data_IF_929954601422
#
_entry.id   IF_929954601422
#
_cell.length_a   1.000
_cell.length_b   1.000
_cell.length_c   1.000
_cell.angle_alpha   90.00
_cell.angle_beta   90.00
_cell.angle_gamma   90.00
#
_symmetry.space_group_name_H-M   'P 1'
#
loop_
_entity.id
_entity.type
_entity.pdbx_description
1 polymer ?
#
# COMPACT_ATOMS: atom_id res chain seq x y z
N UNK A 1 5.41 0.61 -4.84
CA UNK A 1 6.47 -0.41 -5.89
C UNK A 1 6.53 0.17 -6.65
N UNK A 2 7.49 -0.07 -7.75
CA UNK A 2 7.53 0.24 -9.17
C UNK A 2 6.68 -0.97 -9.63
N UNK A 3 6.03 -0.70 -10.56
CA UNK A 3 5.25 -2.07 -12.12
C UNK A 3 5.41 -1.55 -12.87
N UNK A 4 6.71 -0.71 -13.52
CA UNK A 4 7.33 -0.43 -14.60
C UNK A 4 6.57 0.19 -15.79
N UNK A 5 5.17 -0.46 -15.74
CA UNK A 5 3.91 0.02 -16.89
C UNK A 5 2.45 -0.02 -16.08
N UNK A 6 1.93 1.23 -16.73
CA UNK A 6 0.53 1.39 -16.03
C UNK A 6 0.06 -0.02 -15.76
N UNK A 7 -1.03 -0.04 -14.84
CA UNK A 7 -1.56 -1.22 -14.41
C UNK A 7 -2.87 -0.48 -13.53
N UNK A 8 -3.53 -1.81 -13.30
CA UNK A 8 -5.17 -1.22 -12.96
C UNK A 8 -4.70 -2.00 -11.82
N UNK A 9 -4.86 -1.53 -10.39
CA UNK A 9 -5.01 -2.29 -8.89
C UNK A 9 -6.09 -2.12 -8.65
N UNK A 10 -6.69 -3.33 -8.30
CA UNK A 10 -8.00 -3.42 -7.15
C UNK A 10 -7.55 -4.05 -6.35
N UNK A 11 -6.60 -4.46 -5.64
CA UNK A 11 -6.64 -4.74 -4.13
C UNK A 11 -4.86 -5.09 -3.61
N UNK A 12 -5.31 -4.93 -2.02
CA UNK A 12 -3.41 -5.08 -1.67
C UNK A 12 -3.94 -6.14 -0.28
N UNK A 13 -3.11 -7.10 -0.21
CA UNK A 13 -3.00 -8.12 0.77
C UNK A 13 -1.93 -7.63 1.68
N UNK A 14 -1.97 -6.93 3.29
CA UNK A 14 -1.09 -6.87 3.67
C UNK A 14 -0.66 -8.19 5.02
N UNK A 15 0.16 -8.38 5.36
CA UNK A 15 1.00 -9.58 6.51
C UNK A 15 1.93 -8.93 7.73
N UNK A 16 1.97 -9.61 8.65
CA UNK A 16 2.97 -9.12 10.02
C UNK A 16 3.93 -10.11 9.82
N UNK A 17 4.67 -9.82 10.69
CA UNK A 17 6.06 -10.88 11.12
C UNK A 17 5.84 -11.16 12.47
N UNK A 18 6.32 -12.47 12.83
CA UNK A 18 7.34 -13.10 14.38
C UNK A 18 8.88 -12.59 14.26
N UNK A 19 9.19 -11.80 15.22
CA UNK A 19 10.82 -11.72 15.61
C UNK A 19 11.18 -13.33 16.05
N UNK A 20 12.18 -14.18 15.21
CA UNK A 20 12.75 -15.51 15.22
C UNK A 20 13.31 -15.22 16.66
N UNK A 21 14.07 -13.93 17.01
CA UNK A 21 14.71 -13.93 18.60
C UNK A 21 13.77 -13.71 19.74
N UNK A 22 12.87 -13.35 19.75
CA UNK A 22 12.38 -12.30 20.83
C UNK A 22 10.69 -13.17 20.86
N UNK A 23 10.37 -14.21 20.03
CA UNK A 23 9.43 -14.83 19.27
C UNK A 23 7.75 -13.78 19.69
N UNK A 24 8.16 -12.48 19.40
CA UNK A 24 7.26 -11.25 19.45
C UNK A 24 6.56 -10.83 17.90
N UNK A 25 5.20 -10.73 18.20
CA UNK A 25 4.46 -10.13 16.71
C UNK A 25 4.60 -9.18 16.26
N UNK A 26 4.50 -8.92 15.32
CA UNK A 26 4.53 -7.27 14.95
C UNK A 26 3.61 -7.56 13.39
N UNK A 27 2.64 -6.56 13.53
CA UNK A 27 1.40 -6.04 12.33
C UNK A 27 0.97 -5.05 12.30
N UNK A 28 0.60 -4.18 11.46
CA UNK A 28 -0.03 -3.32 10.98
C UNK A 28 -2.02 -3.09 11.05
N UNK A 29 -2.23 -2.45 11.90
CA UNK A 29 -3.45 -1.99 12.10
C UNK A 29 -3.97 -1.27 11.24
N UNK A 30 -3.34 -0.36 10.38
CA UNK A 30 -4.33 0.59 9.73
C UNK A 30 -3.13 1.46 8.75
N UNK A 31 -3.30 1.52 7.45
CA UNK A 31 -2.43 2.13 6.26
C UNK A 31 -3.19 2.89 5.87
N UNK A 32 -1.82 4.27 5.05
CA UNK A 32 -1.95 4.72 3.81
C UNK A 32 -2.07 4.05 2.60
N UNK A 33 -2.45 4.65 1.50
CA UNK A 33 -2.24 4.29 -0.01
C UNK A 33 -2.00 5.58 -0.98
N UNK A 34 -0.82 5.23 -1.19
CA UNK A 34 -0.72 6.94 -2.14
C UNK A 34 -0.05 5.98 -3.39
N UNK A 35 -0.59 6.32 -4.69
CA UNK A 35 -0.04 5.84 -5.86
C UNK A 35 0.49 6.90 -7.03
N UNK A 36 1.38 6.49 -7.89
CA UNK A 36 1.71 7.49 -8.84
C UNK A 36 1.72 6.88 -10.37
N UNK A 37 1.88 7.55 -11.31
CA UNK A 37 2.31 7.18 -12.40
C UNK A 37 3.64 7.30 -13.09
N UNK A 38 4.20 8.92 -12.66
CA UNK A 38 5.73 9.28 -12.83
C UNK A 38 6.70 8.64 -11.65
N UNK A 39 6.48 8.38 -10.55
CA UNK A 39 7.13 8.23 -9.16
C UNK A 39 7.28 9.80 -8.88
N UNK A 40 6.84 10.49 -9.33
CA UNK A 40 7.19 12.27 -8.68
C UNK A 40 6.50 12.58 -8.33
N UNK A 41 4.94 12.58 -8.66
CA UNK A 41 3.93 13.08 -8.21
C UNK A 41 2.67 11.95 -7.16
N UNK A 42 2.32 11.91 -6.32
CA UNK A 42 1.21 10.95 -5.50
C UNK A 42 0.53 11.37 -4.77
N UNK A 43 -0.27 10.71 -5.24
CA UNK A 43 -2.44 10.85 -4.66
C UNK A 43 -2.75 9.92 -3.69
N UNK A 44 -3.20 10.78 -2.52
CA UNK A 44 -4.09 9.80 -1.63
C UNK A 44 -4.93 8.96 -2.07
N UNK A 45 -5.11 7.40 -2.31
CA UNK A 45 -6.13 6.78 -2.69
C UNK A 45 -6.94 7.28 -1.36
N UNK A 46 -8.17 7.38 -2.02
CA UNK A 46 -9.43 7.90 -1.30
C UNK A 46 -10.72 6.91 -1.75
N UNK A 47 -11.02 5.74 -1.01
CA UNK A 47 -12.19 4.74 -1.18
C UNK A 47 -13.91 5.70 -0.68
N UNK A 48 -14.15 5.37 -2.50
CA UNK A 48 -15.55 6.23 -2.16
C UNK A 48 -15.50 7.85 -2.39
N UNK A 49 -14.11 8.47 -2.67
CA UNK A 49 -14.07 9.71 -3.96
C UNK A 49 -13.70 9.39 -5.06
N UNK A 50 -14.89 9.68 -6.11
CA UNK A 50 -14.30 10.13 -7.56
C UNK A 50 -13.89 10.79 -7.20
N UNK A 51 -13.04 11.27 -7.78
CA UNK A 51 -12.42 12.57 -8.55
C UNK A 51 -12.70 12.94 -9.87
N UNK A 52 -13.99 13.53 -10.02
CA UNK A 52 -14.43 14.06 -11.20
C UNK A 52 -14.01 14.65 -11.46
#
# INVERSE_FOLDING_TARGET
VDLHFLKVLTGIATQGAISKETHKSYYVTTFKLEVSTNGEDWMIYRHGKNHK
#
